data_IF_412087584368
#
_entry.id   IF_412087584368
#
_cell.length_a   1.000
_cell.length_b   1.000
_cell.length_c   1.000
_cell.angle_alpha   90.00
_cell.angle_beta   90.00
_cell.angle_gamma   90.00
#
_symmetry.space_group_name_H-M   'P 1'
#
loop_
_entity.id
_entity.type
_entity.pdbx_description
1 polymer ?
#
# COMPACT_ATOMS: atom_id res chain seq x y z
N UNK A 1 -14.72 -13.41 32.82
CA UNK A 1 -15.30 -13.91 31.64
C UNK A 1 -14.52 -12.53 30.32
N UNK A 2 -13.60 -13.27 30.02
CA UNK A 2 -12.69 -12.65 29.12
C UNK A 2 -13.18 -12.89 27.70
N UNK A 3 -13.71 -10.67 27.05
CA UNK A 3 -14.15 -10.56 25.62
C UNK A 3 -12.71 -10.70 25.00
N UNK A 4 -12.22 -11.99 24.13
CA UNK A 4 -11.25 -11.95 23.23
C UNK A 4 -12.22 -11.74 21.16
N UNK A 5 -12.06 -10.34 21.45
CA UNK A 5 -12.71 -9.91 20.26
C UNK A 5 -11.32 -10.71 18.92
N UNK A 6 -12.43 -11.18 17.91
CA UNK A 6 -11.25 -11.54 16.26
C UNK A 6 -11.52 -10.45 16.06
N UNK A 7 -10.04 -10.45 15.47
CA UNK A 7 -9.23 -9.34 14.36
C UNK A 7 -9.31 -10.51 13.21
N UNK A 8 -10.43 -10.18 12.73
CA UNK A 8 -10.52 -11.10 11.50
C UNK A 8 -11.22 -10.25 10.30
N UNK A 9 -10.62 -9.92 9.50
CA UNK A 9 -11.62 -9.65 7.92
C UNK A 9 -12.15 -8.20 8.02
N UNK A 10 -10.82 -7.37 7.38
CA UNK A 10 -10.92 -5.88 6.31
C UNK A 10 -10.30 -5.97 5.65
N UNK A 11 -9.73 -7.31 4.98
CA UNK A 11 -9.19 -7.19 3.88
C UNK A 11 -9.90 -7.77 2.52
N UNK A 12 -10.91 -6.93 2.03
CA UNK A 12 -11.27 -7.31 0.79
C UNK A 12 -12.46 -5.81 0.43
N UNK A 13 -11.54 -5.14 -0.03
CA UNK A 13 -12.19 -3.58 -0.87
C UNK A 13 -11.07 -3.77 -1.89
N UNK A 14 -10.28 -4.77 -2.71
CA UNK A 14 -10.07 -4.67 -3.85
C UNK A 14 -11.07 -5.61 -4.92
N UNK A 15 -11.40 -5.22 -6.13
CA UNK A 15 -12.03 -5.63 -7.37
C UNK A 15 -13.19 -5.41 -7.13
N UNK A 16 -13.93 -4.54 -7.65
CA UNK A 16 -15.18 -3.72 -8.51
C UNK A 16 -14.50 -3.02 -9.55
N UNK A 17 -13.72 -3.24 -10.20
CA UNK A 17 -13.33 -2.54 -11.76
C UNK A 17 -13.36 -3.15 -12.33
N UNK A 18 -14.58 -3.81 -12.81
CA UNK A 18 -15.02 -4.89 -13.90
C UNK A 18 -16.19 -4.48 -14.40
N UNK A 19 -17.04 -3.69 -14.13
CA UNK A 19 -18.42 -3.27 -15.26
C UNK A 19 -18.41 -2.17 -16.20
N UNK A 20 -17.02 -1.20 -16.54
CA UNK A 20 -16.76 -0.48 -17.99
C UNK A 20 -16.34 -1.07 -18.96
N UNK A 21 -17.06 -1.87 -19.49
CA UNK A 21 -16.37 -2.24 -20.80
C UNK A 21 -17.60 -2.70 -21.77
N UNK A 22 -18.84 -2.37 -21.24
CA UNK A 22 -19.96 -2.21 -21.87
C UNK A 22 -20.82 -1.00 -23.29
N UNK A 23 -19.87 0.06 -23.01
CA UNK A 23 -20.60 1.43 -23.38
C UNK A 23 -19.87 2.37 -24.33
N UNK A 24 -19.01 1.69 -24.88
CA UNK A 24 -17.96 2.88 -25.85
C UNK A 24 -18.20 2.22 -27.13
N UNK A 25 -19.64 1.26 -27.53
CA UNK A 25 -19.80 0.93 -29.36
C UNK A 25 -20.22 1.87 -29.67
N UNK A 26 -20.78 3.33 -29.19
CA UNK A 26 -22.05 4.16 -29.50
C UNK A 26 -21.74 5.54 -30.51
N UNK A 27 -20.24 5.40 -30.52
CA UNK A 27 -19.52 7.39 -30.68
C UNK A 27 -18.48 6.82 -32.19
N UNK A 28 -19.28 6.39 -33.07
CA UNK A 28 -18.75 6.00 -34.10
C UNK A 28 -19.60 6.97 -35.42
N UNK A 29 -20.46 7.63 -35.06
CA UNK A 29 -21.68 8.49 -36.14
C UNK A 29 -21.34 9.81 -36.37
N UNK A 30 -20.81 10.76 -35.65
CA UNK A 30 -20.48 12.23 -35.82
C UNK A 30 -18.92 12.58 -36.09
N UNK A 31 -18.78 11.93 -37.28
CA UNK A 31 -18.13 12.68 -37.85
C UNK A 31 -18.05 13.66 -39.09
N UNK A 32 -18.87 14.60 -38.71
CA UNK A 32 -19.41 15.75 -39.50
C UNK A 32 -19.30 16.95 -38.83
N UNK A 33 -18.12 17.74 -38.46
CA UNK A 33 -18.31 19.45 -38.09
C UNK A 33 -17.32 19.39 -36.91
N UNK A 34 -16.06 20.14 -37.82
CA UNK A 34 -14.74 20.02 -37.06
C UNK A 34 -13.54 21.17 -36.34
N UNK A 35 -14.09 21.92 -35.76
CA UNK A 35 -13.89 22.82 -34.47
C UNK A 35 -14.47 22.67 -33.11
N UNK A 36 -15.91 22.34 -32.88
CA UNK A 36 -15.82 22.56 -31.35
C UNK A 36 -15.81 20.83 -30.58
N UNK A 37 -15.52 20.08 -31.22
CA UNK A 37 -15.62 18.63 -31.38
C UNK A 37 -13.93 18.30 -30.52
N UNK A 38 -13.46 19.28 -31.32
CA UNK A 38 -12.05 20.08 -31.47
C UNK A 38 -11.41 20.06 -29.63
N UNK A 39 -12.54 21.42 -29.25
CA UNK A 39 -12.35 22.36 -27.76
C UNK A 39 -12.51 21.39 -27.03
N UNK A 40 -13.94 20.87 -27.16
CA UNK A 40 -14.85 19.52 -26.25
C UNK A 40 -13.34 18.26 -25.99
N UNK A 41 -12.76 17.94 -26.72
CA UNK A 41 -11.86 16.91 -26.84
C UNK A 41 -11.00 17.17 -25.53
N UNK A 42 -10.58 18.52 -25.76
CA UNK A 42 -9.53 19.20 -25.17
C UNK A 42 -9.55 19.48 -23.32
N UNK A 43 -11.17 19.89 -23.56
CA UNK A 43 -11.64 19.85 -21.97
C UNK A 43 -11.89 18.37 -21.30
N UNK A 44 -12.43 17.38 -21.81
CA UNK A 44 -12.04 16.43 -21.51
C UNK A 44 -10.99 15.63 -21.02
N UNK A 45 -9.65 16.04 -21.70
CA UNK A 45 -8.54 15.92 -21.27
C UNK A 45 -7.99 16.61 -20.36
N UNK A 46 -8.28 17.68 -20.15
CA UNK A 46 -7.48 18.53 -19.10
C UNK A 46 -8.29 17.99 -17.75
N UNK A 47 -9.78 17.71 -17.93
CA UNK A 47 -10.59 16.83 -16.81
C UNK A 47 -10.06 15.82 -16.55
N UNK A 48 -9.81 14.68 -17.32
CA UNK A 48 -8.82 13.24 -16.92
C UNK A 48 -8.18 13.56 -16.41
N UNK A 49 -7.07 14.59 -16.77
CA UNK A 49 -5.20 15.10 -16.47
C UNK A 49 -5.57 15.34 -14.75
N UNK A 50 -6.47 16.64 -14.44
CA UNK A 50 -7.04 16.92 -13.20
C UNK A 50 -7.47 15.61 -12.28
N UNK A 51 -8.08 14.75 -13.00
CA UNK A 51 -8.70 13.44 -12.00
C UNK A 51 -7.93 13.08 -11.76
N UNK A 52 -6.65 12.44 -12.83
CA UNK A 52 -5.45 11.45 -12.35
C UNK A 52 -4.66 12.55 -11.25
N UNK A 53 -4.54 13.75 -11.49
CA UNK A 53 -3.76 14.22 -10.13
C UNK A 53 -4.07 14.22 -9.29
N UNK A 54 -5.69 14.39 -8.58
CA UNK A 54 -6.13 14.62 -7.62
C UNK A 54 -6.21 13.15 -7.23
N UNK A 55 -6.19 12.26 -7.50
CA UNK A 55 -6.19 10.84 -7.42
C UNK A 55 -4.68 10.39 -7.21
N UNK A 56 -3.70 10.73 -7.61
CA UNK A 56 -2.14 10.18 -7.47
C UNK A 56 -1.96 11.33 -6.50
N UNK A 57 -2.27 12.62 -5.85
CA UNK A 57 -2.29 13.15 -4.42
C UNK A 57 -2.44 12.17 -3.47
N UNK A 58 -4.03 12.11 -3.84
CA UNK A 58 -4.55 11.45 -2.55
C UNK A 58 -3.84 9.81 -2.38
N UNK A 59 -3.45 8.78 -3.58
CA UNK A 59 -2.68 8.31 -2.58
C UNK A 59 -1.28 8.50 -2.41
N UNK A 60 -0.67 9.26 -2.77
CA UNK A 60 0.57 9.51 -2.07
C UNK A 60 0.25 10.68 -0.67
N UNK A 61 -0.31 11.09 -0.60
CA UNK A 61 -1.39 11.56 1.04
C UNK A 61 -1.66 10.19 2.10
N UNK A 62 -2.39 9.28 1.33
CA UNK A 62 -2.67 7.67 1.54
C UNK A 62 -1.10 6.88 2.38
N UNK A 63 -0.79 6.89 1.42
CA UNK A 63 0.67 5.92 1.50
C UNK A 63 1.49 7.23 2.36
N UNK A 64 1.51 7.89 2.67
CA UNK A 64 2.53 8.79 3.55
C UNK A 64 2.19 8.71 5.14
N UNK A 65 0.50 8.82 5.01
CA UNK A 65 0.22 8.55 6.23
C UNK A 65 0.28 6.90 6.70
N UNK A 66 0.11 5.90 6.29
CA UNK A 66 0.25 4.70 6.36
C UNK A 66 1.60 3.94 6.92
N UNK A 67 2.75 4.78 6.25
CA UNK A 67 4.06 5.26 6.43
C UNK A 67 4.18 5.50 7.92
N UNK A 68 3.87 6.28 8.05
CA UNK A 68 3.77 7.59 9.84
C UNK A 68 2.72 6.07 10.64
N UNK A 69 2.07 5.57 10.47
CA UNK A 69 1.67 4.81 11.21
C UNK A 69 2.32 3.76 11.44
N UNK A 70 2.64 2.64 10.44
CA UNK A 70 3.44 1.59 10.44
C UNK A 70 4.60 1.98 11.36
N UNK A 71 4.97 3.54 11.35
CA UNK A 71 6.43 3.82 12.37
C UNK A 71 6.11 3.87 13.65
N UNK A 72 5.10 4.51 13.84
CA UNK A 72 4.56 5.19 15.35
C UNK A 72 4.23 3.59 15.64
N UNK A 73 3.49 2.48 14.98
CA UNK A 73 3.16 0.98 15.79
C UNK A 73 4.49 0.62 15.95
N UNK A 74 5.42 0.24 15.37
CA UNK A 74 6.83 -0.14 15.26
C UNK A 74 7.36 0.41 16.69
N UNK A 75 6.74 1.59 16.87
CA UNK A 75 8.12 2.38 18.22
C UNK A 75 6.90 1.95 19.41
N UNK A 76 5.83 2.27 19.26
CA UNK A 76 4.54 1.61 20.38
C UNK A 76 4.91 -0.14 20.93
N UNK A 77 4.99 -0.97 19.58
CA UNK A 77 5.38 -2.29 20.08
C UNK A 77 6.58 -2.72 20.62
N UNK A 78 7.44 -1.50 20.00
CA UNK A 78 9.13 -1.68 20.93
C UNK A 78 9.13 -1.85 22.20
N UNK A 79 8.45 -0.66 22.83
CA UNK A 79 8.12 -0.36 23.82
C UNK A 79 8.07 -1.29 24.93
N UNK A 80 6.29 -1.83 24.26
CA UNK A 80 5.64 -2.84 25.04
C UNK A 80 6.34 -4.39 24.78
N UNK A 81 7.36 -3.97 24.42
CA UNK A 81 8.06 -5.41 24.34
C UNK A 81 9.00 -5.38 25.56
N UNK A 82 9.66 -4.08 25.30
CA UNK A 82 10.75 -4.06 26.46
C UNK A 82 9.97 -4.28 27.87
N UNK A 83 9.36 -3.89 27.67
CA UNK A 83 8.67 -3.95 29.09
C UNK A 83 7.87 -4.92 29.44
N UNK A 84 7.68 -5.84 28.33
CA UNK A 84 7.11 -7.29 29.11
C UNK A 84 8.56 -8.51 29.23
N UNK A 85 9.20 -8.03 28.53
CA UNK A 85 10.96 -8.90 28.56
C UNK A 85 11.32 -8.39 29.95
N UNK A 86 11.34 -7.30 30.42
CA UNK A 86 11.89 -6.67 31.76
C UNK A 86 10.82 -7.24 32.62
N UNK A 87 9.56 -7.46 32.89
CA UNK A 87 8.37 -8.32 33.85
C UNK A 87 8.53 -9.66 33.21
N UNK A 88 9.07 -10.58 32.15
CA UNK A 88 8.80 -11.83 32.02
C UNK A 88 10.51 -12.38 32.78
N UNK A 89 11.54 -11.33 32.36
CA UNK A 89 12.95 -11.36 33.45
C UNK A 89 12.92 -11.66 34.84
N UNK A 90 12.22 -10.25 35.55
CA UNK A 90 11.87 -10.34 36.55
C UNK A 90 11.10 -10.99 37.81
N UNK A 91 10.16 -12.05 36.69
CA UNK A 91 9.34 -13.01 37.24
C UNK A 91 9.90 -14.18 37.38
N UNK A 92 11.07 -14.18 36.46
CA UNK A 92 11.45 -16.06 36.19
C UNK A 92 13.00 -15.62 37.29
N UNK A 93 13.67 -14.62 37.18
CA UNK A 93 14.79 -14.89 38.64
C UNK A 93 13.57 -14.28 39.89
N UNK A 94 12.35 -14.03 40.32
CA UNK A 94 11.85 -14.21 41.35
C UNK A 94 10.96 -15.67 41.93
N UNK A 95 11.09 -16.81 40.76
CA UNK A 95 11.01 -17.78 40.61
C UNK A 95 11.93 -18.62 40.72
N UNK A 96 13.18 -18.14 40.11
CA UNK A 96 14.30 -19.01 40.45
C UNK A 96 14.60 -18.88 41.97
N UNK A 97 14.63 -17.77 42.60
CA UNK A 97 14.99 -17.46 44.26
C UNK A 97 14.00 -18.11 44.94
N UNK A 98 12.69 -17.92 45.10
CA UNK A 98 11.76 -18.59 45.44
C UNK A 98 11.81 -20.01 45.69
N UNK A 99 12.81 -20.72 44.64
CA UNK A 99 13.12 -22.12 44.15
C UNK A 99 14.10 -22.52 45.03
N UNK A 100 14.85 -21.73 45.85
CA UNK A 100 16.88 -22.33 45.40
C UNK A 100 17.10 -21.87 45.27
N UNK A 101 16.78 -22.36 43.13
CA UNK A 101 17.99 -22.30 42.39
C UNK A 101 18.69 -21.17 42.07
N UNK A 102 19.76 -20.81 42.27
CA UNK A 102 20.76 -19.75 42.06
C UNK A 102 20.46 -19.63 40.87
N UNK A 103 20.46 -18.45 40.90
CA UNK A 103 20.26 -17.77 39.29
C UNK A 103 21.34 -17.67 38.15
N UNK A 104 22.82 -18.35 38.96
CA UNK A 104 23.84 -18.44 38.26
C UNK A 104 24.17 -20.40 37.87
N UNK A 105 23.04 -20.91 38.50
CA UNK A 105 23.09 -22.49 37.81
C UNK A 105 22.68 -22.51 35.77
N UNK A 106 23.51 -23.36 35.45
CA UNK A 106 23.19 -23.66 34.17
C UNK A 106 22.01 -23.43 33.42
N UNK A 107 20.92 -23.78 34.20
CA UNK A 107 19.64 -24.39 33.57
C UNK A 107 19.00 -23.16 33.73
N UNK A 108 19.10 -22.03 34.71
CA UNK A 108 18.63 -20.83 34.82
C UNK A 108 18.90 -19.82 33.55
N UNK A 109 20.45 -19.97 33.41
CA UNK A 109 20.47 -18.85 32.46
C UNK A 109 20.34 -19.70 30.74
N UNK A 110 19.70 -21.27 30.61
CA UNK A 110 19.93 -21.78 29.45
C UNK A 110 18.08 -20.79 28.92
N UNK A 111 17.05 -21.37 29.93
CA UNK A 111 15.89 -20.30 30.12
C UNK A 111 15.53 -19.14 29.57
N UNK A 112 16.88 -17.95 30.39
CA UNK A 112 16.83 -16.77 29.76
C UNK A 112 17.68 -16.28 28.42
N UNK A 113 18.40 -17.29 27.98
CA UNK A 113 19.16 -17.52 26.67
C UNK A 113 17.35 -17.84 25.73
N UNK A 114 16.88 -18.90 25.71
CA UNK A 114 15.71 -19.41 25.40
C UNK A 114 14.97 -18.16 24.68
N UNK A 115 14.66 -17.10 26.28
CA UNK A 115 13.43 -16.35 25.85
C UNK A 115 13.94 -15.15 25.41
N UNK A 116 15.24 -14.71 25.31
CA UNK A 116 15.84 -13.98 24.14
C UNK A 116 15.93 -14.20 22.94
N UNK A 117 16.30 -15.46 22.41
CA UNK A 117 16.57 -16.36 21.30
C UNK A 117 15.13 -15.76 20.21
N UNK A 118 13.78 -16.16 21.33
CA UNK A 118 12.45 -16.38 20.86
C UNK A 118 11.92 -14.74 20.69
N UNK A 119 12.87 -14.02 21.78
CA UNK A 119 12.49 -12.48 21.19
C UNK A 119 12.95 -11.94 20.05
N UNK A 120 14.22 -12.60 19.94
CA UNK A 120 14.94 -11.95 18.29
C UNK A 120 14.34 -12.09 17.23
N UNK A 121 14.02 -13.53 17.13
CA UNK A 121 13.29 -14.58 15.87
C UNK A 121 11.56 -13.30 15.39
N UNK A 122 11.43 -13.12 16.87
CA UNK A 122 10.00 -12.34 16.70
C UNK A 122 10.44 -11.13 15.81
N UNK A 123 11.14 -10.67 16.25
CA UNK A 123 12.05 -9.06 15.73
C UNK A 123 12.39 -9.42 14.66
N UNK A 124 12.95 -9.82 14.35
CA UNK A 124 13.30 -10.59 12.84
C UNK A 124 11.86 -10.76 11.72
N UNK A 125 10.76 -11.85 12.50
CA UNK A 125 9.75 -11.60 11.43
C UNK A 125 8.92 -10.41 11.50
N UNK A 126 8.77 -9.54 12.04
CA UNK A 126 8.16 -8.06 12.25
C UNK A 126 8.50 -7.25 11.54
N UNK A 127 10.43 -7.28 11.06
CA UNK A 127 11.58 -6.34 10.61
C UNK A 127 11.05 -6.63 9.23
N UNK A 128 10.58 -8.19 8.71
CA UNK A 128 10.53 -8.83 7.42
C UNK A 128 9.02 -8.50 7.05
N UNK A 129 7.85 -8.12 7.88
CA UNK A 129 6.47 -8.07 8.01
C UNK A 129 6.59 -6.63 7.42
N UNK A 130 7.42 -5.50 7.93
CA UNK A 130 7.13 -4.43 7.80
C UNK A 130 7.95 -3.54 6.59
N UNK A 131 9.01 -4.51 6.33
CA UNK A 131 9.86 -4.35 5.26
C UNK A 131 9.22 -4.61 3.93
N UNK A 132 7.85 -5.82 4.31
CA UNK A 132 7.29 -6.37 2.91
C UNK A 132 5.50 -5.10 3.37
N UNK A 133 5.46 -4.53 3.86
CA UNK A 133 4.22 -3.38 4.28
C UNK A 133 4.77 -2.63 3.13
N UNK A 134 6.02 -1.89 3.59
CA UNK A 134 6.55 -0.65 2.82
C UNK A 134 6.80 -1.04 1.65
N UNK A 135 6.94 -2.21 0.97
CA UNK A 135 7.80 -2.43 -0.18
C UNK A 135 6.39 -2.50 -0.98
N UNK A 136 4.73 -2.73 -0.51
CA UNK A 136 3.93 -3.08 -1.42
C UNK A 136 3.24 -1.69 -1.43
N UNK A 137 3.52 -0.53 -0.26
CA UNK A 137 3.13 0.59 -1.37
C UNK A 137 3.83 1.19 -2.23
N UNK A 138 4.73 1.42 -1.91
CA UNK A 138 5.97 1.45 -2.90
C UNK A 138 5.56 0.98 -4.55
N UNK A 139 5.30 -0.60 -4.67
CA UNK A 139 4.77 -1.25 -5.95
C UNK A 139 3.47 -0.70 -5.96
N UNK A 140 2.60 -0.20 -5.16
CA UNK A 140 1.22 0.25 -5.74
C UNK A 140 1.47 1.55 -6.21
N UNK A 141 2.60 2.46 -5.23
CA UNK A 141 2.47 3.63 -6.07
C UNK A 141 3.34 3.39 -7.27
N UNK A 142 4.43 2.81 -7.66
CA UNK A 142 4.99 2.87 -8.63
C UNK A 142 3.83 2.08 -9.86
N UNK A 143 2.73 0.93 -9.49
CA UNK A 143 2.17 0.30 -10.53
C UNK A 143 1.19 1.91 -11.18
N UNK A 144 0.78 2.72 -9.79
CA UNK A 144 -0.38 3.59 -10.58
C UNK A 144 0.35 4.73 -10.95
N UNK A 145 1.49 5.38 -10.93
CA UNK A 145 2.05 6.09 -12.05
C UNK A 145 2.38 5.58 -13.30
N UNK A 146 2.66 3.76 -13.34
CA UNK A 146 2.93 3.30 -14.79
C UNK A 146 2.08 3.29 -15.58
N UNK A 147 0.33 3.05 -14.73
CA UNK A 147 -0.77 2.93 -15.76
C UNK A 147 -1.36 4.83 -15.92
N UNK A 148 -1.19 5.55 -14.96
CA UNK A 148 -1.51 6.81 -15.60
C UNK A 148 -0.60 7.34 -16.83
N UNK A 149 0.95 6.59 -16.51
CA UNK A 149 1.73 7.38 -18.19
C UNK A 149 1.23 6.69 -19.58
N UNK A 150 0.99 5.24 -18.72
CA UNK A 150 0.10 4.12 -20.08
C UNK A 150 -0.72 5.16 -20.38
N UNK A 151 -1.86 5.39 -19.75
CA UNK A 151 -2.83 6.01 -20.40
C UNK A 151 -2.56 7.46 -21.01
N UNK A 152 -1.79 8.49 -20.82
CA UNK A 152 -1.36 9.74 -21.31
C UNK A 152 -0.79 9.18 -22.52
N UNK A 153 -0.15 8.38 -22.61
CA UNK A 153 0.85 7.63 -23.63
C UNK A 153 -0.21 7.02 -24.91
N UNK A 154 -0.73 6.55 -24.91
CA UNK A 154 -2.04 6.31 -25.29
C UNK A 154 -3.10 7.46 -26.03
N UNK A 155 -2.98 8.10 -25.44
CA UNK A 155 -4.47 9.06 -25.44
C UNK A 155 -3.30 10.03 -26.17
N UNK A 156 -1.69 10.61 -26.40
CA UNK A 156 -1.29 11.25 -27.06
C UNK A 156 -1.18 10.53 -28.36
N UNK A 157 -0.75 9.54 -29.03
CA UNK A 157 -1.23 8.38 -29.88
C UNK A 157 -2.45 8.87 -30.63
N UNK A 158 -3.56 8.18 -29.73
CA UNK A 158 -5.19 8.52 -30.76
C UNK A 158 -5.17 9.74 -30.95
N UNK A 159 -4.77 11.41 -30.43
CA UNK A 159 -4.51 12.49 -31.27
C UNK A 159 -3.82 12.75 -32.18
N UNK A 160 -1.90 11.88 -31.78
CA UNK A 160 -1.46 11.80 -33.55
C UNK A 160 -1.85 11.54 -34.99
N UNK A 161 -2.83 10.22 -34.53
CA UNK A 161 -3.21 9.15 -35.08
C UNK A 161 -4.66 10.14 -35.74
N UNK A 162 -5.54 10.59 -35.31
CA UNK A 162 -6.71 11.57 -35.77
C UNK A 162 -5.84 12.59 -36.27
N UNK A 163 -4.95 13.43 -35.91
CA UNK A 163 -4.73 14.59 -36.84
C UNK A 163 -4.23 14.17 -37.90
N UNK A 164 -3.75 12.73 -38.53
CA UNK A 164 -2.93 12.41 -39.77
C UNK A 164 -4.25 11.88 -40.41
N UNK A 165 -5.16 11.34 -39.96
CA UNK A 165 -6.22 10.47 -40.66
C UNK A 165 -6.85 12.39 -41.26
N UNK A 166 -6.86 13.14 -40.51
CA UNK A 166 -7.73 15.08 -41.04
C UNK A 166 -7.25 14.90 -42.10
N UNK A 167 -5.53 15.25 -41.92
CA UNK A 167 -5.02 15.79 -42.73
C UNK A 167 -4.61 14.78 -44.25
N UNK A 168 -4.62 13.63 -43.95
CA UNK A 168 -5.08 12.64 -45.41
C UNK A 168 -6.32 13.32 -46.28
N UNK A 169 -7.70 13.28 -45.25
CA UNK A 169 -9.22 13.94 -46.19
C UNK A 169 -8.82 15.05 -46.57
N UNK A 170 -7.61 16.56 -45.65
CA UNK A 170 -7.67 17.37 -47.01
C UNK A 170 -6.63 17.45 -47.67
N UNK A 171 -5.98 16.44 -48.21
CA UNK A 171 -5.09 16.40 -49.66
C UNK A 171 -5.58 15.37 -50.68
N UNK A 172 -6.66 14.31 -50.27
CA UNK A 172 -7.32 13.61 -51.15
C UNK A 172 -8.84 14.06 -51.46
#
# INVERSE_FOLDING_TARGET
MGAITPIASSLSAAVSTLNTVGQVVGAVQTLSGNSNARQEQELALRQLQERQKLQAAGLAQSNALEREKIAAQAAQDEEERRNALRRAVARQRAQFGGSGVSANSGSAQAVLLGLFDETEDEINRRTQLDSLRTRALDLNETQSRSLNLLQATQLQQRQKLNDQVTLFDRLF
#
